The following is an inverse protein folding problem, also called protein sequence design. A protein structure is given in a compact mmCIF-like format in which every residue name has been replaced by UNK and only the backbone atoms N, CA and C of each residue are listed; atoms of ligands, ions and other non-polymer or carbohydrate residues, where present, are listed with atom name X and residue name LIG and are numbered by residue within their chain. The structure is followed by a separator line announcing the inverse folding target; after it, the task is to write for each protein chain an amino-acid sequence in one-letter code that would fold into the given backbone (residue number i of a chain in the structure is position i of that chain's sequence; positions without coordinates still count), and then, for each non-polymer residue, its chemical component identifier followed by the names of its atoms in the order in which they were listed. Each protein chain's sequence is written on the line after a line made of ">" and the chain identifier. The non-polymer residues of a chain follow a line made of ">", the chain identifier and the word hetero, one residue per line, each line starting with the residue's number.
data_IF_188464160179
#
_entry.id   IF_188464160179
#
_cell.length_a   1.000
_cell.length_b   1.000
_cell.length_c   1.000
_cell.angle_alpha   90.00
_cell.angle_beta   90.00
_cell.angle_gamma   90.00
#
_symmetry.space_group_name_H-M   'P 1'
#
loop_
_entity.id
_entity.type
_entity.pdbx_description
1 polymer ?
#
# COMPACT_ATOMS: atom_id res chain seq x y z
N UNK A 1 43.50 16.78 25.97
CA UNK A 1 42.18 15.72 25.87
C UNK A 1 42.80 14.77 26.73
N UNK A 2 42.23 14.51 28.35
CA UNK A 2 42.32 13.52 28.94
C UNK A 2 41.39 12.40 28.28
N UNK A 3 42.07 11.09 28.76
CA UNK A 3 41.43 9.90 28.42
C UNK A 3 40.17 10.10 29.00
N UNK A 4 39.78 10.54 30.20
CA UNK A 4 38.91 10.67 30.62
C UNK A 4 37.86 11.18 30.19
N UNK A 5 37.53 12.33 29.83
CA UNK A 5 37.32 13.47 28.34
C UNK A 5 36.81 12.85 27.66
N UNK A 6 37.67 11.70 26.77
CA UNK A 6 37.19 10.76 25.43
C UNK A 6 36.19 9.99 25.82
N UNK A 7 36.09 9.20 26.72
CA UNK A 7 35.31 8.20 27.52
C UNK A 7 34.36 8.41 27.86
N UNK A 8 33.97 9.77 27.91
CA UNK A 8 32.50 10.67 28.38
C UNK A 8 31.81 10.57 27.30
N UNK A 9 32.48 11.06 26.02
CA UNK A 9 32.20 11.77 24.98
C UNK A 9 31.76 10.14 23.99
N UNK A 10 32.50 9.36 24.10
CA UNK A 10 32.29 7.92 23.36
C UNK A 10 30.95 7.51 24.15
N UNK A 11 30.85 7.22 25.29
CA UNK A 11 29.43 6.75 26.43
C UNK A 11 28.46 7.82 25.76
N UNK A 12 28.45 9.39 26.15
CA UNK A 12 27.59 10.14 25.34
C UNK A 12 26.96 9.52 24.14
N UNK A 13 27.86 9.88 23.05
CA UNK A 13 27.79 9.66 21.62
C UNK A 13 26.83 8.23 21.17
N UNK A 14 27.47 7.15 22.28
CA UNK A 14 27.45 5.32 21.66
C UNK A 14 25.48 5.59 22.63
N UNK A 15 25.19 6.53 23.91
CA UNK A 15 23.77 6.38 23.68
C UNK A 15 22.74 7.33 22.86
N UNK A 16 23.19 8.36 22.44
CA UNK A 16 22.49 8.82 21.69
C UNK A 16 22.38 7.98 20.05
N UNK A 17 23.26 7.14 19.97
CA UNK A 17 23.27 6.18 18.52
C UNK A 17 22.04 5.34 19.26
N UNK A 18 22.35 4.60 20.17
CA UNK A 18 21.22 3.74 20.24
C UNK A 18 19.78 3.96 20.92
N UNK A 19 19.88 5.36 21.09
CA UNK A 19 18.15 5.53 21.44
C UNK A 19 17.71 6.25 19.60
N UNK A 20 19.21 6.49 19.01
CA UNK A 20 18.56 7.04 17.44
C UNK A 20 18.10 5.65 17.01
N UNK A 21 18.85 4.39 16.93
CA UNK A 21 18.22 3.09 16.35
C UNK A 21 17.21 2.94 16.75
N UNK A 22 17.06 3.02 17.99
CA UNK A 22 15.36 2.57 19.06
C UNK A 22 14.39 3.19 18.16
N UNK A 23 14.80 4.38 17.52
CA UNK A 23 13.83 5.65 17.31
C UNK A 23 13.65 4.74 15.86
N UNK A 24 14.43 4.58 14.88
CA UNK A 24 14.90 4.30 13.30
C UNK A 24 13.70 2.88 13.15
N UNK A 25 14.32 2.25 14.65
CA UNK A 25 14.00 0.68 14.43
C UNK A 25 11.71 0.75 14.62
N UNK A 26 11.40 1.85 15.48
CA UNK A 26 10.13 1.51 15.69
C UNK A 26 9.23 2.50 14.50
N UNK A 27 10.29 3.31 13.92
CA UNK A 27 9.25 3.77 12.62
C UNK A 27 9.24 2.70 11.48
N UNK A 28 10.37 1.90 11.19
CA UNK A 28 10.37 0.87 9.90
C UNK A 28 9.77 -0.48 10.32
N UNK A 29 9.78 -0.55 11.85
CA UNK A 29 8.07 -1.61 12.11
C UNK A 29 7.10 -1.31 12.09
N UNK A 30 6.81 0.43 12.25
CA UNK A 30 5.51 1.03 11.96
C UNK A 30 5.29 1.13 10.29
N UNK A 31 6.29 0.90 9.03
CA UNK A 31 5.85 1.10 7.95
C UNK A 31 6.09 -0.13 7.48
N UNK A 32 6.39 -0.99 7.74
CA UNK A 32 6.27 -2.84 7.45
C UNK A 32 4.99 -2.94 7.71
N UNK A 33 4.07 -2.96 8.65
CA UNK A 33 2.25 -2.99 9.17
C UNK A 33 2.11 -1.64 8.39
N UNK A 34 1.98 -1.32 7.77
CA UNK A 34 1.53 -0.33 6.65
C UNK A 34 1.07 -0.74 5.54
N UNK A 35 3.10 -1.37 4.91
CA UNK A 35 3.17 -2.55 3.75
C UNK A 35 2.04 -3.67 4.06
N UNK A 36 1.92 -4.19 5.03
CA UNK A 36 1.41 -5.14 4.89
C UNK A 36 -0.10 -5.11 4.69
N UNK A 37 -1.05 -3.90 5.37
CA UNK A 37 -2.13 -3.42 5.44
C UNK A 37 -2.52 -2.89 3.74
N UNK A 38 -1.51 -2.41 3.05
CA UNK A 38 -1.71 -2.10 1.90
C UNK A 38 -1.75 -3.24 0.92
N UNK A 39 -1.06 -3.81 1.28
CA UNK A 39 -0.87 -5.44 0.18
C UNK A 39 -2.25 -6.50 0.30
N UNK A 40 -2.54 -6.51 1.56
CA UNK A 40 -3.57 -7.46 2.24
C UNK A 40 -5.29 -6.70 1.09
N UNK A 41 -4.73 -5.00 1.41
CA UNK A 41 -6.00 -4.67 0.43
C UNK A 41 -5.89 -5.24 -1.23
N UNK A 42 -4.71 -4.65 -1.83
CA UNK A 42 -4.62 -5.12 -2.95
C UNK A 42 -4.94 -6.48 -3.10
N UNK A 43 -4.62 -7.38 -2.70
CA UNK A 43 -5.07 -9.10 -2.90
C UNK A 43 -6.36 -9.39 -2.85
N UNK A 44 -7.13 -8.35 -1.73
CA UNK A 44 -8.88 -8.03 -2.06
C UNK A 44 -9.14 -7.85 -2.96
N UNK A 45 -8.51 -6.38 -3.46
CA UNK A 45 -9.45 -5.83 -4.50
C UNK A 45 -9.14 -6.59 -6.36
N UNK A 46 -7.53 -7.59 -5.94
CA UNK A 46 -7.54 -8.12 -7.19
C UNK A 46 -8.79 -9.37 -7.22
N UNK A 47 -8.90 -10.05 -5.95
CA UNK A 47 -9.94 -11.20 -5.85
C UNK A 47 -11.35 -10.52 -6.54
N UNK A 48 -11.48 -9.42 -5.56
CA UNK A 48 -12.78 -8.90 -6.15
C UNK A 48 -13.06 -8.61 -7.90
N UNK A 49 -11.81 -8.37 -8.18
CA UNK A 49 -12.16 -7.61 -9.50
C UNK A 49 -11.87 -9.16 -10.65
N UNK A 50 -11.20 -10.20 -9.83
CA UNK A 50 -11.23 -11.70 -10.72
C UNK A 50 -12.79 -12.12 -10.74
N UNK A 51 -13.32 -11.93 -9.39
CA UNK A 51 -15.04 -12.02 -8.93
C UNK A 51 -15.92 -11.59 -9.87
N UNK A 52 -15.62 -10.45 -10.30
CA UNK A 52 -16.46 -9.77 -10.80
C UNK A 52 -16.01 -9.84 -11.97
N UNK A 53 -14.81 -9.84 -13.14
CA UNK A 53 -14.73 -10.74 -14.31
C UNK A 53 -15.24 -12.16 -14.96
N UNK A 54 -15.49 -12.99 -13.67
CA UNK A 54 -15.96 -14.51 -13.95
C UNK A 54 -17.44 -13.81 -13.45
N UNK A 55 -18.49 -13.63 -12.93
CA UNK A 55 -19.53 -13.53 -12.67
C UNK A 55 -20.52 -12.28 -13.98
N UNK A 56 -19.37 -11.50 -14.45
CA UNK A 56 -19.96 -11.17 -15.56
C UNK A 56 -20.31 -11.40 -16.84
N UNK A 57 -21.97 -11.72 -17.09
CA UNK A 57 -22.67 -12.31 -18.26
C UNK A 57 -21.82 -12.26 -19.52
N UNK A 58 -21.43 -13.30 -20.23
CA UNK A 58 -20.76 -13.31 -21.35
C UNK A 58 -21.38 -12.64 -22.32
N UNK A 59 -22.87 -12.46 -22.31
CA UNK A 59 -24.06 -12.00 -22.88
C UNK A 59 -24.37 -10.24 -22.11
N UNK A 60 -23.30 -9.85 -21.98
CA UNK A 60 -24.17 -8.30 -21.46
C UNK A 60 -24.58 -7.55 -23.18
N UNK A 61 -25.95 -7.12 -22.96
CA UNK A 61 -26.24 -6.86 -24.23
C UNK A 61 -25.46 -5.99 -24.89
N UNK A 62 -25.23 -6.25 -26.04
CA UNK A 62 -24.36 -5.57 -27.03
C UNK A 62 -25.21 -3.77 -27.15
N UNK A 63 -24.78 -2.80 -26.97
CA UNK A 63 -25.64 -1.52 -26.91
C UNK A 63 -26.46 -1.53 -28.33
N UNK A 64 -27.01 -2.26 -28.44
CA UNK A 64 -27.94 -2.54 -30.32
C UNK A 64 -28.86 -1.21 -29.36
N UNK A 65 -29.20 -0.32 -30.70
CA UNK A 65 -30.25 0.57 -30.63
C UNK A 65 -31.93 -0.51 -30.34
N UNK A 66 -32.38 0.19 -29.42
CA UNK A 66 -34.19 -0.13 -29.42
C UNK A 66 -34.82 -0.79 -30.65
N UNK A 67 -35.46 -1.45 -30.93
CA UNK A 67 -35.45 -1.89 -31.93
C UNK A 67 -36.84 -0.77 -32.88
N UNK A 68 -36.71 -0.13 -32.05
CA UNK A 68 -38.36 1.21 -32.44
C UNK A 68 -37.68 2.35 -32.84
N UNK A 69 -35.75 2.56 -32.90
CA UNK A 69 -34.80 3.74 -33.63
C UNK A 69 -34.88 3.54 -35.27
N UNK A 70 -35.46 2.55 -35.49
CA UNK A 70 -35.44 3.27 -37.12
C UNK A 70 -36.09 4.62 -37.66
N UNK A 71 -35.05 5.62 -38.46
CA UNK A 71 -35.55 6.71 -38.46
C UNK A 71 -36.73 6.47 -39.54
N UNK A 72 -37.86 6.99 -39.19
CA UNK A 72 -38.81 7.35 -40.92
C UNK A 72 -38.10 7.73 -41.52
N UNK A 73 -37.96 7.45 -42.92
CA UNK A 73 -37.51 8.14 -44.17
C UNK A 73 -38.88 8.87 -44.28
N UNK A 74 -38.51 10.41 -44.01
CA UNK A 74 -39.49 11.29 -44.70
C UNK A 74 -38.66 11.96 -45.72
#
# INVERSE_FOLDING_TARGET
>A
MDTQEKIVRLEEQSWFQERLLSQLNEALTMQQKQLDAAERRIALLEARVRELLLSAPQDAPENALPPHHMPERY
#
